data_IF_305900727340
#
_entry.id   IF_305900727340
#
_cell.length_a   1.000
_cell.length_b   1.000
_cell.length_c   1.000
_cell.angle_alpha   90.00
_cell.angle_beta   90.00
_cell.angle_gamma   90.00
#
_symmetry.space_group_name_H-M   'P 1'
#
loop_
_entity.id
_entity.type
_entity.pdbx_description
1 polymer ?
#
# COMPACT_ATOMS: atom_id res chain seq x y z
N UNK A 1 4.87 3.67 -26.31
CA UNK A 1 5.02 5.75 -25.40
C UNK A 1 3.99 6.36 -25.87
N UNK A 2 3.69 7.66 -24.98
CA UNK A 2 2.72 8.35 -25.56
C UNK A 2 3.28 9.60 -24.88
N UNK A 3 2.66 11.16 -25.39
CA UNK A 3 3.13 12.02 -25.98
C UNK A 3 2.28 12.75 -24.36
N UNK A 4 2.93 13.84 -23.42
CA UNK A 4 1.95 14.36 -22.61
C UNK A 4 0.60 15.30 -23.13
N UNK A 5 0.78 15.52 -24.54
CA UNK A 5 -0.54 15.93 -24.79
C UNK A 5 -1.36 14.96 -24.80
N UNK A 6 -0.99 13.66 -25.60
CA UNK A 6 -1.78 11.90 -25.53
C UNK A 6 -2.40 11.87 -23.85
N UNK A 7 -1.87 12.20 -22.85
CA UNK A 7 -2.38 11.75 -21.60
C UNK A 7 -2.82 12.60 -21.35
N UNK A 8 -2.85 14.42 -21.38
CA UNK A 8 -4.10 15.14 -21.27
C UNK A 8 -5.22 14.75 -21.76
N UNK A 9 -5.49 14.62 -23.37
CA UNK A 9 -6.50 14.29 -24.26
C UNK A 9 -7.39 13.04 -23.48
N UNK A 10 -6.60 12.20 -23.08
CA UNK A 10 -6.69 11.02 -22.21
C UNK A 10 -7.79 11.42 -21.34
N UNK A 11 -6.57 12.23 -20.25
CA UNK A 11 -7.59 12.72 -18.71
C UNK A 11 -8.52 13.38 -18.69
N UNK A 12 -8.65 14.27 -20.00
CA UNK A 12 -10.19 15.06 -20.10
C UNK A 12 -11.20 14.11 -21.02
N UNK A 13 -11.14 13.18 -20.81
CA UNK A 13 -12.35 11.93 -21.16
C UNK A 13 -12.36 11.22 -19.91
N UNK A 14 -12.03 11.25 -18.77
CA UNK A 14 -12.13 10.81 -17.79
C UNK A 14 -13.18 11.03 -16.61
N UNK A 15 -13.84 9.55 -16.11
CA UNK A 15 -14.73 10.37 -14.79
C UNK A 15 -14.22 11.27 -13.86
N UNK A 16 -13.12 11.10 -13.60
CA UNK A 16 -12.39 12.27 -13.06
C UNK A 16 -12.60 13.67 -13.67
N UNK A 17 -12.00 13.68 -14.52
CA UNK A 17 -12.08 14.80 -14.92
C UNK A 17 -13.37 15.75 -14.73
N UNK A 18 -14.83 15.15 -15.24
CA UNK A 18 -16.04 15.16 -15.50
C UNK A 18 -16.38 16.03 -13.57
N UNK A 19 -15.65 15.14 -12.80
CA UNK A 19 -15.86 15.72 -11.38
C UNK A 19 -15.45 16.98 -11.42
N UNK A 20 -14.08 17.46 -11.50
CA UNK A 20 -13.22 18.58 -10.86
C UNK A 20 -13.37 19.91 -12.14
N UNK A 21 -13.21 19.77 -13.66
CA UNK A 21 -13.68 20.62 -14.65
C UNK A 21 -14.04 21.84 -14.09
N UNK A 22 -15.71 22.02 -13.27
CA UNK A 22 -16.19 23.32 -12.69
C UNK A 22 -15.32 24.11 -11.90
N UNK A 23 -14.99 23.23 -10.86
CA UNK A 23 -14.19 23.79 -9.84
C UNK A 23 -12.95 24.45 -10.47
N UNK A 24 -12.24 23.68 -11.41
CA UNK A 24 -11.09 24.10 -12.42
C UNK A 24 -10.66 25.20 -12.60
N UNK A 25 -12.16 25.38 -13.56
CA UNK A 25 -12.53 26.57 -14.50
C UNK A 25 -13.01 27.62 -13.73
N UNK A 26 -13.63 27.73 -12.41
CA UNK A 26 -13.92 28.68 -11.63
C UNK A 26 -12.62 29.30 -10.97
N UNK A 27 -11.67 28.69 -11.01
CA UNK A 27 -10.96 28.46 -9.73
C UNK A 27 -9.54 28.89 -10.43
N UNK A 28 -9.82 29.10 -11.72
CA UNK A 28 -8.44 29.37 -13.28
C UNK A 28 -7.25 28.40 -12.74
N UNK A 29 -7.46 27.35 -12.43
CA UNK A 29 -5.99 25.96 -12.01
C UNK A 29 -5.67 25.54 -13.45
N UNK A 30 -4.33 26.18 -14.06
CA UNK A 30 -4.02 25.28 -15.47
C UNK A 30 -3.84 23.64 -14.76
N UNK A 31 -5.03 23.06 -16.47
CA UNK A 31 -4.44 21.62 -16.51
C UNK A 31 -2.68 20.96 -15.86
N UNK A 32 -2.14 21.57 -16.57
CA UNK A 32 -0.76 21.35 -16.60
C UNK A 32 0.00 20.96 -15.25
N UNK A 33 -0.54 22.31 -14.30
CA UNK A 33 -0.13 22.08 -13.16
C UNK A 33 -0.88 21.38 -11.98
N UNK A 34 -2.17 20.77 -12.47
CA UNK A 34 -2.97 19.77 -11.54
C UNK A 34 -2.26 18.31 -11.98
N UNK A 35 -2.14 17.96 -13.40
CA UNK A 35 -1.23 16.90 -13.69
C UNK A 35 0.28 16.66 -13.14
N UNK A 36 0.58 18.08 -12.63
CA UNK A 36 1.83 18.61 -11.97
C UNK A 36 2.81 17.61 -13.00
N UNK A 37 2.79 18.37 -14.35
CA UNK A 37 3.60 18.44 -15.60
C UNK A 37 4.65 19.64 -15.21
N UNK A 38 3.85 20.40 -15.10
CA UNK A 38 4.91 21.62 -14.00
C UNK A 38 4.62 21.17 -12.54
N UNK A 39 5.46 22.26 -11.96
CA UNK A 39 5.36 22.31 -10.38
C UNK A 39 4.07 22.86 -9.96
N UNK A 40 3.27 22.97 -9.09
CA UNK A 40 1.85 23.59 -8.96
C UNK A 40 2.25 24.76 -7.91
N UNK A 41 1.59 25.98 -8.03
CA UNK A 41 2.23 27.12 -7.47
C UNK A 41 1.54 26.88 -5.71
N UNK A 42 1.72 27.84 -4.81
CA UNK A 42 1.69 27.44 -3.45
C UNK A 42 0.36 28.33 -3.54
N UNK A 43 -0.11 29.00 -4.25
CA UNK A 43 -1.54 29.67 -4.85
C UNK A 43 -2.57 28.81 -5.08
N UNK A 44 -2.17 28.30 -6.34
CA UNK A 44 -2.63 27.27 -6.65
C UNK A 44 -3.05 25.68 -5.93
N UNK A 45 -2.06 25.33 -4.90
CA UNK A 45 -2.23 24.46 -4.15
C UNK A 45 -3.42 24.81 -2.90
N UNK A 46 -3.44 26.10 -2.27
CA UNK A 46 -4.60 26.94 -1.65
C UNK A 46 -5.64 26.72 -2.35
N UNK A 47 -5.98 26.94 -3.61
CA UNK A 47 -7.03 26.62 -4.52
C UNK A 47 -7.94 25.05 -4.36
N UNK A 48 -7.26 24.62 -4.62
CA UNK A 48 -7.50 23.15 -5.29
C UNK A 48 -7.53 22.94 -3.08
N UNK A 49 -7.03 22.91 -2.71
CA UNK A 49 -7.16 22.23 -1.25
C UNK A 49 -7.68 23.15 0.11
N UNK A 50 -8.63 23.81 -0.25
CA UNK A 50 -9.11 24.93 0.73
C UNK A 50 -10.42 25.48 -0.08
N UNK A 51 -12.13 25.30 0.59
CA UNK A 51 -12.64 25.81 0.23
C UNK A 51 -12.72 27.62 -0.21
N UNK A 52 -13.07 28.35 -1.09
CA UNK A 52 -13.54 29.79 -1.55
C UNK A 52 -13.91 30.41 -0.44
N UNK A 53 -14.96 29.89 0.17
CA UNK A 53 -16.02 30.85 0.83
C UNK A 53 -15.27 30.76 2.52
N UNK A 54 -14.36 29.76 2.65
CA UNK A 54 -13.59 29.67 3.77
C UNK A 54 -12.43 30.18 3.58
N UNK A 55 -11.72 30.48 2.69
CA UNK A 55 -10.26 31.26 2.91
C UNK A 55 -10.77 32.77 2.49
N UNK A 56 -12.10 33.49 2.11
CA UNK A 56 -12.55 34.90 2.25
C UNK A 56 -12.60 35.17 3.17
N UNK A 57 -13.22 34.16 4.54
CA UNK A 57 -13.58 34.34 5.82
C UNK A 57 -11.93 34.51 6.99
N UNK A 58 -11.14 33.62 6.36
CA UNK A 58 -10.01 33.30 7.18
C UNK A 58 -8.86 34.49 6.78
N UNK A 59 -9.06 35.24 5.91
CA UNK A 59 -8.44 36.42 5.18
C UNK A 59 -8.70 37.50 5.93
N UNK A 60 -10.03 37.71 6.69
CA UNK A 60 -10.75 38.46 6.79
C UNK A 60 -10.58 38.41 8.40
N UNK A 61 -9.76 37.22 9.33
CA UNK A 61 -10.24 36.74 10.62
C UNK A 61 -8.85 37.47 11.26
N UNK A 62 -8.35 38.04 12.14
CA UNK A 62 -7.51 38.61 13.01
C UNK A 62 -6.79 37.54 13.36
N UNK A 63 -6.25 36.24 12.79
CA UNK A 63 -5.46 35.27 13.61
C UNK A 63 -4.18 35.43 14.19
N UNK A 64 -3.60 35.53 15.05
CA UNK A 64 -1.67 35.72 15.28
C UNK A 64 -1.11 34.56 14.41
N UNK A 65 -0.72 34.68 13.62
CA UNK A 65 0.20 33.55 12.91
C UNK A 65 1.83 33.83 13.11
N UNK A 66 2.43 33.03 13.12
CA UNK A 66 4.13 32.81 13.05
C UNK A 66 4.58 31.83 12.98
N UNK A 67 5.79 31.88 11.92
CA UNK A 67 6.73 30.72 11.53
C UNK A 67 8.02 30.96 12.69
N UNK A 68 8.26 29.51 13.17
CA UNK A 68 8.64 29.12 14.42
C UNK A 68 10.05 28.15 13.79
N UNK A 69 9.77 27.37 12.55
CA UNK A 69 10.33 26.24 11.75
C UNK A 69 10.71 26.83 10.64
N UNK A 70 12.15 26.93 9.51
CA UNK A 70 11.89 27.52 8.45
C UNK A 70 13.48 26.70 8.15
N UNK A 71 14.01 25.60 7.60
CA UNK A 71 14.55 25.48 6.74
C UNK A 71 14.91 24.36 5.67
N UNK A 72 15.64 23.47 4.72
CA UNK A 72 14.96 23.16 3.28
C UNK A 72 14.41 22.29 3.25
N UNK A 73 14.09 21.39 4.77
CA UNK A 73 12.61 20.43 4.07
C UNK A 73 11.89 20.63 4.27
N UNK A 74 11.33 21.97 5.91
CA UNK A 74 10.39 22.14 6.98
C UNK A 74 10.19 23.67 6.94
N UNK A 75 8.79 23.40 6.73
CA UNK A 75 8.19 25.10 7.07
C UNK A 75 6.89 25.07 8.17
N UNK A 76 7.28 25.51 9.47
CA UNK A 76 6.73 25.22 10.37
C UNK A 76 6.11 26.56 11.16
N UNK A 77 5.04 26.20 12.08
CA UNK A 77 4.49 27.91 12.26
C UNK A 77 2.87 27.25 13.38
N UNK A 78 2.72 28.10 14.13
CA UNK A 78 1.48 27.91 14.98
C UNK A 78 0.42 29.53 14.31
N UNK A 79 -1.16 28.97 14.52
CA UNK A 79 -1.76 29.48 14.07
C UNK A 79 -2.40 30.02 15.62
N UNK A 80 -3.32 30.87 16.07
CA UNK A 80 -3.62 31.00 17.37
C UNK A 80 -4.55 31.53 17.32
N UNK A 81 -6.17 31.45 17.36
CA UNK A 81 -7.28 31.55 17.13
C UNK A 81 -7.99 31.41 18.77
N UNK A 82 -9.16 31.76 18.16
CA UNK A 82 -9.93 32.13 19.97
C UNK A 82 -10.04 30.67 20.48
N UNK A 83 -9.96 29.53 20.10
CA UNK A 83 -10.36 28.28 19.95
C UNK A 83 -8.79 28.05 20.66
N UNK A 84 -7.88 28.00 20.62
CA UNK A 84 -6.26 28.08 21.40
C UNK A 84 -5.17 28.32 20.01
N UNK A 85 -4.16 27.85 20.28
CA UNK A 85 -3.14 27.73 19.38
C UNK A 85 -2.98 26.00 19.03
N UNK A 86 -2.60 26.55 17.59
CA UNK A 86 -2.78 24.92 16.48
C UNK A 86 -1.09 24.81 15.82
N UNK A 87 -0.61 24.35 15.92
CA UNK A 87 0.96 24.09 15.23
C UNK A 87 0.70 23.52 13.68
N UNK A 88 0.96 24.17 12.66
CA UNK A 88 0.91 23.86 11.31
C UNK A 88 2.19 23.70 10.72
N UNK A 89 2.73 22.76 10.02
CA UNK A 89 3.95 21.99 9.25
C UNK A 89 3.64 22.07 7.45
N UNK A 90 3.95 22.38 7.17
CA UNK A 90 4.80 22.00 5.77
C UNK A 90 6.11 21.10 6.24
N UNK A 91 5.92 19.49 5.22
CA UNK A 91 7.21 19.07 5.11
C UNK A 91 7.46 18.36 4.33
N UNK A 92 8.45 18.43 3.44
CA UNK A 92 8.83 17.24 1.82
C UNK A 92 8.74 15.92 2.21
N UNK A 93 8.77 15.51 3.62
CA UNK A 93 9.31 14.33 3.95
C UNK A 93 7.82 13.66 4.58
N UNK A 94 7.18 14.55 5.35
CA UNK A 94 6.11 13.90 6.56
C UNK A 94 5.04 14.33 6.24
N UNK A 95 4.72 15.19 5.03
CA UNK A 95 3.59 15.84 4.51
C UNK A 95 3.25 16.85 5.46
N UNK A 96 1.53 17.73 5.62
CA UNK A 96 1.37 18.31 6.26
C UNK A 96 0.71 17.91 7.11
N UNK A 97 1.06 18.84 8.32
CA UNK A 97 0.55 18.37 9.69
C UNK A 97 -0.44 19.63 10.44
N UNK A 98 -1.12 19.55 11.00
CA UNK A 98 -1.67 20.41 12.00
C UNK A 98 -1.97 19.84 13.81
N UNK A 99 -1.82 19.90 14.47
CA UNK A 99 -2.86 19.83 15.92
C UNK A 99 -3.61 19.93 16.31
N UNK A 100 -4.57 20.08 14.72
CA UNK A 100 -6.07 19.93 15.54
C UNK A 100 -6.77 18.68 14.69
N UNK A 101 -5.88 17.50 14.51
CA UNK A 101 -5.80 16.16 13.74
C UNK A 101 -5.77 16.39 12.39
N UNK A 102 -5.49 17.10 11.57
CA UNK A 102 -5.46 16.80 9.96
C UNK A 102 -4.13 16.43 10.01
N UNK A 103 -3.67 15.63 9.19
CA UNK A 103 -2.68 14.97 8.68
C UNK A 103 -2.84 14.49 6.77
N UNK A 104 -1.81 14.70 6.36
CA UNK A 104 -1.53 14.11 4.77
C UNK A 104 -0.36 13.90 4.38
N UNK A 105 -0.12 12.75 5.11
CA UNK A 105 1.17 12.09 4.55
C UNK A 105 1.41 11.46 3.14
N UNK A 106 2.65 11.35 3.09
CA UNK A 106 2.61 10.40 2.00
C UNK A 106 2.37 9.21 1.29
N UNK A 107 1.53 8.46 2.56
CA UNK A 107 0.52 7.57 2.18
C UNK A 107 -0.70 7.89 3.01
N UNK A 108 -1.61 7.57 1.69
CA UNK A 108 -3.03 7.36 2.12
C UNK A 108 -4.10 8.49 1.75
N UNK A 109 -4.10 9.10 0.52
CA UNK A 109 -5.04 10.12 0.52
C UNK A 109 -5.79 9.42 -0.53
N UNK A 110 -6.04 8.09 -1.13
CA UNK A 110 -6.67 7.45 -2.00
C UNK A 110 -7.76 7.03 -1.38
N UNK A 111 -7.72 6.76 -0.33
CA UNK A 111 -8.84 5.38 0.45
C UNK A 111 -9.68 6.03 1.37
N UNK A 112 -10.01 7.62 1.47
CA UNK A 112 -11.53 7.82 1.95
C UNK A 112 -12.28 8.42 0.62
N UNK A 113 -13.02 7.77 0.87
CA UNK A 113 -14.99 8.38 0.11
C UNK A 113 -14.48 9.69 -0.59
N UNK A 114 -15.01 9.35 -1.90
CA UNK A 114 -15.27 9.96 -3.51
C UNK A 114 -14.55 11.57 -3.26
N UNK A 115 -13.41 12.14 -2.07
CA UNK A 115 -12.84 13.44 -2.58
C UNK A 115 -11.60 12.87 -3.38
N UNK A 116 -10.85 13.46 -4.05
CA UNK A 116 -9.66 13.41 -5.05
C UNK A 116 -8.22 14.08 -4.21
N UNK A 117 -8.90 15.09 -3.34
CA UNK A 117 -8.29 15.61 -2.35
C UNK A 117 -8.84 15.97 -1.07
N UNK A 118 -8.01 15.75 0.18
CA UNK A 118 -8.28 16.05 0.97
C UNK A 118 -8.65 17.87 1.59
N UNK A 119 -9.75 18.55 2.23
CA UNK A 119 -9.29 19.48 2.24
C UNK A 119 -8.50 20.13 3.49
N UNK A 120 -7.56 21.23 3.14
CA UNK A 120 -6.87 21.87 4.58
C UNK A 120 -7.74 22.25 5.53
N UNK A 121 -7.83 21.82 6.56
CA UNK A 121 -8.26 22.58 8.09
C UNK A 121 -8.02 24.24 7.73
N UNK A 122 -8.47 25.29 8.54
CA UNK A 122 -8.46 25.96 8.86
C UNK A 122 -7.44 27.13 9.13
N UNK A 123 -6.82 26.12 9.92
CA UNK A 123 -5.42 26.40 10.42
C UNK A 123 -4.07 26.11 9.67
N UNK A 124 -4.38 25.30 8.61
CA UNK A 124 -3.42 25.12 7.32
C UNK A 124 -3.40 25.72 6.78
N UNK A 125 -4.99 26.13 5.89
CA UNK A 125 -5.83 26.99 5.38
C UNK A 125 -4.58 28.59 5.62
N UNK A 126 -5.35 28.97 6.94
CA UNK A 126 -4.66 30.45 7.56
C UNK A 126 -3.23 30.50 7.02
N UNK A 127 -2.39 29.26 7.98
CA UNK A 127 -0.66 29.40 7.69
C UNK A 127 -0.28 29.23 6.21
N UNK A 128 -0.95 28.63 5.92
CA UNK A 128 -0.93 29.20 3.68
C UNK A 128 -1.33 30.25 3.59
N UNK A 129 -2.06 30.67 3.58
CA UNK A 129 -2.59 32.51 3.42
C UNK A 129 -1.43 33.10 3.82
N UNK A 130 -0.87 33.10 5.02
CA UNK A 130 0.06 34.08 5.78
C UNK A 130 1.14 33.76 4.95
N UNK A 131 1.91 32.63 4.65
CA UNK A 131 3.20 32.06 3.99
C UNK A 131 2.97 32.65 2.28
N UNK A 132 1.91 32.97 1.89
CA UNK A 132 2.19 33.15 0.50
C UNK A 132 2.02 34.90 0.45
N UNK A 133 1.25 35.25 1.40
CA UNK A 133 1.60 36.64 1.96
C UNK A 133 2.73 37.51 2.69
N UNK A 134 3.69 36.47 2.66
CA UNK A 134 5.22 37.08 3.33
C UNK A 134 5.88 37.77 2.73
N UNK A 135 6.31 38.87 2.85
CA UNK A 135 6.52 39.98 2.80
C UNK A 135 8.68 39.99 2.64
N UNK A 136 9.02 38.62 3.05
CA UNK A 136 10.62 38.45 3.10
C UNK A 136 11.06 37.79 1.40
N UNK A 137 11.58 37.88 0.44
CA UNK A 137 12.09 37.29 -0.58
C UNK A 137 12.33 35.80 -0.02
N UNK A 138 13.00 36.03 0.84
CA UNK A 138 14.43 34.76 1.14
C UNK A 138 13.28 33.72 1.83
N UNK A 139 12.21 33.95 2.20
CA UNK A 139 11.14 33.06 2.65
C UNK A 139 10.40 32.37 1.50
N UNK A 140 10.10 33.73 0.76
CA UNK A 140 8.82 33.01 -0.62
C UNK A 140 9.81 31.91 -1.23
N UNK A 141 11.23 32.43 -1.30
CA UNK A 141 11.71 30.89 -1.99
C UNK A 141 11.56 29.44 -1.11
N UNK A 142 11.67 29.57 0.27
CA UNK A 142 11.45 28.08 0.75
C UNK A 142 10.01 28.17 0.43
N UNK A 143 8.91 29.28 0.33
CA UNK A 143 8.16 28.31 0.46
C UNK A 143 7.26 28.24 -0.82
N UNK A 144 7.90 28.35 -2.45
CA UNK A 144 7.70 28.17 -3.07
C UNK A 144 8.12 26.83 -3.62
N UNK A 145 9.36 26.29 -2.73
CA UNK A 145 10.27 24.98 -2.61
C UNK A 145 9.64 24.07 -2.03
N UNK A 146 9.34 24.22 -0.93
CA UNK A 146 8.71 22.81 0.19
C UNK A 146 7.47 22.95 0.19
N UNK A 147 6.33 24.15 0.01
CA UNK A 147 4.91 23.83 0.09
C UNK A 147 4.64 22.86 -1.43
N UNK A 148 5.20 23.15 -2.56
CA UNK A 148 4.61 21.93 -3.75
C UNK A 148 5.30 21.13 -3.32
N UNK A 149 6.39 20.48 -2.85
CA UNK A 149 6.86 18.87 -2.38
C UNK A 149 6.53 18.40 -1.80
N UNK A 150 6.10 19.34 -0.24
CA UNK A 150 5.38 18.56 0.89
C UNK A 150 3.76 17.90 0.58
N UNK A 151 2.95 18.28 -0.72
CA UNK A 151 1.80 17.70 -1.25
C UNK A 151 2.70 16.55 -2.60
N UNK A 152 3.35 16.80 -2.70
CA UNK A 152 3.63 16.12 -4.20
C UNK A 152 3.01 14.83 -4.54
N UNK A 153 3.37 13.92 -3.50
CA UNK A 153 2.97 12.54 -3.50
C UNK A 153 2.02 12.26 -3.53
N UNK A 154 0.63 13.47 -3.54
CA UNK A 154 -0.95 13.47 -3.48
C UNK A 154 -1.11 13.25 -4.43
N UNK A 155 -0.51 13.65 -5.69
CA UNK A 155 -0.81 13.64 -6.85
C UNK A 155 -0.22 12.44 -8.19
N UNK A 156 -1.21 11.43 -8.57
CA UNK A 156 -1.46 10.80 -9.27
C UNK A 156 0.11 10.71 -10.27
N UNK A 157 0.24 11.59 -11.39
CA UNK A 157 1.45 11.51 -12.15
C UNK A 157 2.58 11.80 -11.59
N UNK A 158 2.63 12.65 -10.69
CA UNK A 158 3.97 12.69 -10.05
C UNK A 158 4.44 11.58 -9.48
N UNK A 159 3.78 11.03 -8.49
CA UNK A 159 3.30 10.02 -7.76
C UNK A 159 3.83 8.63 -8.72
N UNK A 160 3.35 8.58 -9.63
CA UNK A 160 3.84 7.31 -10.57
C UNK A 160 5.36 7.44 -11.37
N UNK A 161 5.71 8.95 -11.92
CA UNK A 161 6.99 9.30 -11.69
C UNK A 161 8.10 8.79 -10.46
N UNK A 162 7.61 9.70 -9.69
CA UNK A 162 8.64 9.60 -8.22
C UNK A 162 8.98 7.96 -7.70
N UNK A 163 7.85 7.21 -7.97
CA UNK A 163 8.10 5.68 -7.24
C UNK A 163 8.49 4.31 -8.77
N UNK A 164 8.87 5.40 -9.59
CA UNK A 164 9.59 4.63 -10.77
C UNK A 164 8.46 3.54 -11.67
N UNK A 165 7.24 4.19 -11.81
CA UNK A 165 5.95 3.46 -12.31
C UNK A 165 5.84 3.69 -13.70
N UNK A 166 6.52 5.21 -14.02
CA UNK A 166 6.63 5.35 -15.32
C UNK A 166 7.46 6.40 -15.86
N UNK A 167 7.87 6.28 -16.58
CA UNK A 167 9.48 6.97 -16.68
C UNK A 167 9.30 7.97 -17.66
N UNK A 168 9.76 9.33 -17.89
CA UNK A 168 9.64 10.34 -19.04
C UNK A 168 11.23 9.81 -19.86
N UNK A 169 11.20 9.59 -21.35
CA UNK A 169 12.35 9.64 -22.06
C UNK A 169 13.26 11.06 -22.24
N UNK A 170 14.51 11.14 -22.98
CA UNK A 170 14.57 12.28 -23.30
C UNK A 170 14.06 12.96 -24.30
N UNK A 171 13.04 12.38 -25.56
CA UNK A 171 12.17 12.86 -26.65
C UNK A 171 11.05 13.42 -25.56
N UNK A 172 10.91 13.34 -24.46
CA UNK A 172 9.69 14.13 -23.15
C UNK A 172 8.35 12.99 -23.42
N UNK A 173 8.46 11.98 -24.43
CA UNK A 173 7.60 10.56 -24.63
C UNK A 173 7.67 10.16 -22.97
N UNK A 174 6.32 9.40 -22.40
CA UNK A 174 6.05 9.11 -21.43
C UNK A 174 6.52 7.18 -21.67
N UNK A 175 6.71 6.77 -20.98
CA UNK A 175 6.53 4.96 -20.61
C UNK A 175 6.57 4.53 -19.72
N UNK A 176 5.67 3.22 -19.66
CA UNK A 176 5.57 2.69 -18.05
C UNK A 176 6.90 1.92 -17.75
N UNK A 177 7.43 1.92 -16.49
CA UNK A 177 8.42 0.71 -16.44
C UNK A 177 8.27 -0.63 -16.66
N UNK A 178 9.41 -1.43 -16.22
CA UNK A 178 8.95 -2.70 -16.05
C UNK A 178 8.52 -3.37 -14.75
N UNK A 179 8.90 -2.13 -13.80
CA UNK A 179 7.96 -2.70 -12.20
C UNK A 179 6.95 -2.30 -12.41
N UNK A 180 6.69 -0.72 -13.13
CA UNK A 180 5.16 -0.35 -13.57
C UNK A 180 3.87 -1.36 -14.01
N UNK A 181 4.59 -2.20 -15.30
CA UNK A 181 4.17 -2.79 -15.92
C UNK A 181 3.85 -4.12 -15.48
N UNK A 182 4.69 -4.68 -14.28
CA UNK A 182 4.45 -5.37 -13.51
C UNK A 182 2.99 -5.42 -11.99
N UNK A 183 3.28 -4.31 -11.91
CA UNK A 183 2.24 -3.90 -11.05
C UNK A 183 0.92 -3.91 -11.95
N UNK A 184 0.73 -3.87 -13.06
CA UNK A 184 -0.38 -3.61 -14.12
C UNK A 184 -1.00 -5.31 -14.16
N UNK A 185 0.28 -5.78 -14.48
CA UNK A 185 -0.08 -7.33 -14.98
C UNK A 185 -0.73 -8.19 -13.59
N UNK A 186 -0.72 -7.76 -12.46
CA UNK A 186 -0.67 -8.04 -10.79
C UNK A 186 -1.88 -7.95 -10.50
N UNK A 187 -2.61 -6.69 -11.24
CA UNK A 187 -3.68 -5.98 -11.31
C UNK A 187 -3.94 -5.43 -9.50
N UNK A 188 -2.63 -4.82 -9.17
CA UNK A 188 -2.02 -4.31 -8.06
C UNK A 188 -2.06 -3.28 -7.48
N UNK A 189 -2.63 -2.41 -6.72
CA UNK A 189 -2.78 -0.85 -6.94
C UNK A 189 -1.30 -0.61 -6.32
N UNK A 190 -0.63 0.83 -7.28
CA UNK A 190 0.27 1.45 -7.55
C UNK A 190 0.76 1.17 -5.90
N UNK A 191 0.01 1.70 -4.64
CA UNK A 191 0.50 2.00 -3.61
C UNK A 191 0.68 1.23 -2.84
N UNK A 192 0.12 0.17 -2.78
CA UNK A 192 0.73 -1.34 -1.94
C UNK A 192 1.66 -2.37 -3.07
N UNK A 193 1.58 -1.51 -4.55
CA UNK A 193 3.28 -2.19 -4.94
C UNK A 193 4.44 -1.37 -4.63
N UNK A 194 4.36 -0.23 -4.29
CA UNK A 194 5.29 0.05 -4.11
C UNK A 194 5.70 0.46 -2.74
N UNK A 195 4.77 0.53 -1.65
CA UNK A 195 5.21 -0.63 -0.53
C UNK A 195 5.59 -2.06 -0.40
N UNK A 196 5.16 -2.52 -0.59
CA UNK A 196 6.19 -3.84 -0.95
C UNK A 196 7.42 -3.58 -1.33
N UNK A 197 7.79 -2.83 -2.53
CA UNK A 197 8.92 -2.97 -2.75
C UNK A 197 9.62 -1.76 -1.71
N UNK A 198 9.64 -1.20 -1.35
CA UNK A 198 9.97 -0.54 -0.06
C UNK A 198 10.39 -1.47 1.16
N UNK A 199 9.37 -2.11 1.55
CA UNK A 199 9.25 -2.91 2.56
C UNK A 199 10.93 -4.55 2.33
N UNK A 200 10.77 -4.31 0.98
CA UNK A 200 11.29 -5.53 0.27
C UNK A 200 13.08 -5.13 0.42
N UNK A 201 12.98 -3.58 -0.04
CA UNK A 201 14.44 -3.02 -0.01
C UNK A 201 15.31 -2.87 1.62
N UNK A 202 13.95 -2.36 2.36
CA UNK A 202 14.26 -2.05 4.18
C UNK A 202 14.43 -2.42 4.67
N UNK A 203 13.37 -3.79 4.66
CA UNK A 203 12.88 -4.31 6.38
C UNK A 203 13.51 -6.02 5.97
N UNK A 204 14.36 -6.43 7.15
CA UNK A 204 14.65 -7.43 6.86
C UNK A 204 13.19 -8.40 7.40
N UNK A 205 13.23 -9.43 6.29
CA UNK A 205 12.41 -10.65 5.90
C UNK A 205 13.62 -12.02 6.50
N UNK A 206 13.56 -12.49 7.37
CA UNK A 206 13.90 -13.76 7.54
C UNK A 206 13.34 -14.97 7.92
N UNK A 207 12.09 -14.99 8.52
CA UNK A 207 11.13 -15.70 9.20
C UNK A 207 9.72 -15.83 8.05
N UNK A 208 9.34 -16.98 8.18
CA UNK A 208 7.90 -17.22 7.99
C UNK A 208 6.96 -15.99 8.57
N UNK A 209 7.65 -15.74 9.90
CA UNK A 209 6.33 -14.51 10.80
C UNK A 209 6.41 -13.12 10.13
N UNK A 210 8.11 -12.72 9.62
CA UNK A 210 8.44 -11.69 9.52
C UNK A 210 7.41 -11.35 7.88
N UNK A 211 7.70 -11.95 6.89
CA UNK A 211 6.96 -12.65 5.80
C UNK A 211 5.44 -12.11 5.99
N UNK A 212 4.78 -13.20 6.72
CA UNK A 212 3.43 -12.85 7.52
C UNK A 212 3.20 -11.38 7.65
N UNK A 213 3.72 -11.02 8.47
CA UNK A 213 3.75 -9.31 9.63
C UNK A 213 3.66 -8.61 8.04
N UNK A 214 4.52 -8.33 7.28
CA UNK A 214 4.71 -7.62 6.50
C UNK A 214 3.75 -7.56 5.44
N UNK A 215 3.37 -8.78 4.87
CA UNK A 215 2.36 -9.00 4.47
C UNK A 215 0.51 -8.26 4.91
N UNK A 216 0.95 -8.66 5.92
CA UNK A 216 -0.26 -7.82 6.79
C UNK A 216 -0.87 -5.94 7.00
N UNK A 217 1.01 -6.13 6.99
CA UNK A 217 0.77 -4.42 7.09
C UNK A 217 0.34 -3.69 5.40
N UNK A 218 0.43 -4.54 4.52
CA UNK A 218 -0.08 -4.35 3.32
C UNK A 218 -1.52 -4.23 3.12
N UNK A 219 -2.09 -5.22 3.90
CA UNK A 219 -3.81 -5.50 3.85
C UNK A 219 -3.86 -4.46 5.14
N UNK A 220 -3.50 -3.95 5.95
CA UNK A 220 -4.04 -2.70 6.61
C UNK A 220 -3.90 -1.30 5.80
N UNK A 221 -2.87 -1.17 4.92
CA UNK A 221 -2.87 0.27 4.04
C UNK A 221 -3.84 -0.38 3.12
N UNK A 222 -4.24 -1.57 2.77
CA UNK A 222 -5.54 -2.05 1.96
C UNK A 222 -6.90 -1.63 2.66
N UNK A 223 -6.87 -1.33 3.89
CA UNK A 223 -8.10 -1.25 4.84
C UNK A 223 -9.04 -2.72 4.50
N UNK A 224 -8.23 -3.70 4.34
CA UNK A 224 -8.68 -4.93 4.08
C UNK A 224 -8.66 -5.92 5.30
N UNK A 225 -8.23 -5.18 6.54
CA UNK A 225 -7.88 -5.80 7.87
C UNK A 225 -7.86 -4.46 9.06
N UNK A 226 -8.19 -4.24 10.33
CA UNK A 226 -7.73 -3.00 11.08
C UNK A 226 -6.85 -3.28 12.03
N UNK A 227 -6.81 -4.19 12.51
CA UNK A 227 -5.87 -4.60 13.53
C UNK A 227 -4.99 -5.89 13.35
N UNK A 228 -4.30 -6.57 14.22
CA UNK A 228 -3.45 -7.58 14.30
C UNK A 228 -4.54 -8.99 14.49
N UNK A 229 -5.62 -9.22 15.07
CA UNK A 229 -5.99 -9.77 15.75
C UNK A 229 -6.01 -11.45 14.92
N UNK A 230 -5.70 -11.70 13.53
CA UNK A 230 -6.04 -12.58 12.68
C UNK A 230 -4.74 -13.11 12.45
N UNK A 231 -3.49 -12.16 13.15
CA UNK A 231 -1.80 -13.25 12.73
C UNK A 231 -1.67 -13.60 13.49
N UNK A 232 -1.47 -14.03 14.91
CA UNK A 232 -1.46 -15.78 15.37
C UNK A 232 -2.42 -16.72 15.08
N UNK A 233 -3.79 -16.60 14.56
CA UNK A 233 -4.52 -17.63 14.07
C UNK A 233 -4.21 -18.14 12.85
N UNK A 234 -3.83 -17.36 12.13
CA UNK A 234 -3.13 -17.65 10.41
C UNK A 234 -1.49 -18.15 10.93
N UNK A 235 -1.07 -17.96 11.67
CA UNK A 235 0.40 -18.51 12.00
C UNK A 235 -0.26 -20.39 12.67
N UNK A 236 -1.09 -20.18 13.33
CA UNK A 236 -1.35 -21.32 13.86
C UNK A 236 -2.02 -23.05 12.76
N UNK A 237 -2.67 -21.87 11.80
CA UNK A 237 -3.60 -22.99 10.46
C UNK A 237 -2.52 -23.10 9.96
N UNK A 238 -1.22 -22.71 9.50
CA UNK A 238 -0.17 -23.11 8.81
C UNK A 238 0.93 -23.86 9.79
N UNK A 239 0.61 -23.90 10.85
CA UNK A 239 1.18 -24.93 11.69
C UNK A 239 0.46 -26.33 11.87
N UNK A 240 -0.09 -26.37 11.41
CA UNK A 240 -1.66 -27.61 11.30
C UNK A 240 -2.55 -27.59 12.72
N UNK A 241 -2.63 -26.03 13.28
CA UNK A 241 -3.89 -26.34 14.62
C UNK A 241 -5.20 -27.08 14.18
N UNK A 242 -6.04 -27.84 14.59
CA UNK A 242 -7.18 -27.84 14.29
C UNK A 242 -8.00 -26.69 14.12
N UNK A 243 -8.78 -26.53 13.09
CA UNK A 243 -9.37 -25.00 13.10
C UNK A 243 -10.36 -25.34 13.77
N UNK A 244 -10.96 -26.29 14.44
CA UNK A 244 -12.11 -25.28 15.69
C UNK A 244 -11.57 -25.37 17.01
N UNK A 245 -10.25 -25.43 17.71
CA UNK A 245 -9.26 -25.27 18.02
C UNK A 245 -8.90 -23.54 18.23
N UNK A 246 -8.84 -23.54 16.93
CA UNK A 246 -8.09 -22.00 16.67
C UNK A 246 -9.69 -21.12 16.77
N UNK A 247 -10.17 -21.28 15.97
CA UNK A 247 -11.69 -20.59 16.05
C UNK A 247 -12.77 -20.17 18.07
N UNK A 248 -12.33 -21.46 18.53
CA UNK A 248 -12.59 -21.71 19.88
C UNK A 248 -11.47 -20.45 20.57
N UNK A 249 -10.54 -20.92 20.50
CA UNK A 249 -9.26 -20.06 21.52
C UNK A 249 -9.42 -18.41 21.22
N UNK A 250 -9.57 -18.04 19.99
CA UNK A 250 -9.76 -16.65 19.16
C UNK A 250 -11.03 -16.08 19.36
N UNK A 251 -11.91 -16.67 19.64
CA UNK A 251 -13.10 -16.47 19.45
C UNK A 251 -13.36 -15.92 18.45
N UNK A 252 -13.39 -16.18 16.90
CA UNK A 252 -13.12 -16.07 15.93
C UNK A 252 -14.35 -17.02 14.90
N UNK A 253 -14.93 -16.65 13.65
CA UNK A 253 -15.69 -17.23 12.95
C UNK A 253 -14.52 -18.02 11.55
N UNK A 254 -15.02 -18.99 11.13
CA UNK A 254 -14.34 -19.43 10.02
C UNK A 254 -14.19 -18.41 9.01
N UNK A 255 -15.40 -17.85 8.67
CA UNK A 255 -15.60 -16.97 7.70
C UNK A 255 -14.49 -16.11 7.39
N UNK A 256 -14.25 -15.35 8.83
CA UNK A 256 -13.45 -13.99 9.12
C UNK A 256 -12.27 -14.74 8.62
N UNK A 257 -11.62 -15.98 9.28
CA UNK A 257 -10.28 -16.74 9.22
C UNK A 257 -9.79 -16.65 7.56
N UNK A 258 -10.84 -17.40 6.85
CA UNK A 258 -10.37 -17.58 5.26
C UNK A 258 -10.58 -16.05 4.58
N UNK A 259 -11.61 -15.03 5.00
CA UNK A 259 -11.28 -13.87 4.29
C UNK A 259 -10.04 -13.49 4.16
N UNK A 260 -9.03 -13.32 5.44
CA UNK A 260 -8.17 -12.52 5.92
C UNK A 260 -6.88 -13.87 5.43
N UNK A 261 -6.97 -15.11 5.02
CA UNK A 261 -6.21 -15.92 4.44
C UNK A 261 -5.98 -15.61 3.21
N UNK A 262 -7.24 -15.84 2.48
CA UNK A 262 -7.20 -15.46 1.35
C UNK A 262 -7.10 -14.16 0.34
N UNK A 263 -7.02 -13.18 1.25
CA UNK A 263 -6.21 -12.03 1.16
C UNK A 263 -4.50 -12.00 1.60
N UNK A 264 -4.24 -12.54 2.43
CA UNK A 264 -2.56 -12.93 2.96
C UNK A 264 -1.97 -13.85 2.00
N UNK A 265 -2.42 -14.79 1.54
CA UNK A 265 -2.64 -15.66 0.02
C UNK A 265 -1.85 -15.22 -0.77
N UNK A 266 -2.65 -14.18 -1.13
CA UNK A 266 -2.84 -13.38 -2.40
C UNK A 266 -1.75 -12.16 -2.62
N UNK A 267 -2.06 -11.25 -1.32
CA UNK A 267 -0.20 -10.47 -1.35
C UNK A 267 0.94 -10.85 -0.72
N UNK A 268 1.13 -12.57 -0.17
CA UNK A 268 2.05 -13.21 -0.15
C UNK A 268 2.53 -13.60 -1.61
N UNK A 269 1.96 -13.89 -2.31
CA UNK A 269 1.80 -14.35 -4.29
C UNK A 269 2.51 -12.67 -4.49
N UNK A 270 2.05 -11.80 -4.18
CA UNK A 270 2.89 -10.62 -4.89
C UNK A 270 3.80 -10.24 -4.59
N UNK A 271 4.47 -10.47 -2.57
CA UNK A 271 5.39 -9.72 -2.57
C UNK A 271 6.55 -11.09 -3.36
N UNK A 272 6.21 -12.47 -3.44
CA UNK A 272 7.05 -13.11 -3.96
C UNK A 272 7.78 -12.53 -5.30
N UNK A 273 6.49 -12.43 -5.74
CA UNK A 273 6.62 -12.33 -7.91
C UNK A 273 7.11 -11.08 -7.92
N UNK A 274 7.46 -10.02 -7.13
CA UNK A 274 7.95 -8.49 -6.97
C UNK A 274 9.12 -9.35 -6.80
N UNK A 275 10.03 -9.87 -5.35
CA UNK A 275 11.02 -9.64 -5.11
C UNK A 275 11.48 -10.46 -6.10
N UNK A 276 11.26 -11.49 -6.82
CA UNK A 276 12.06 -12.46 -7.82
C UNK A 276 11.94 -11.61 -9.15
N UNK A 277 11.02 -10.16 -9.48
CA UNK A 277 11.24 -9.62 -10.61
C UNK A 277 12.51 -8.45 -9.96
N UNK A 278 12.44 -7.83 -8.96
CA UNK A 278 13.81 -7.50 -8.22
C UNK A 278 15.18 -7.94 -8.24
N UNK A 279 15.07 -9.12 -7.76
CA UNK A 279 16.21 -9.80 -7.91
C UNK A 279 16.93 -9.96 -9.05
N UNK A 280 16.17 -9.83 -9.92
CA UNK A 280 16.74 -10.03 -11.87
C UNK A 280 17.61 -8.91 -11.84
N UNK A 281 17.41 -7.31 -11.18
CA UNK A 281 17.17 -5.88 -11.32
C UNK A 281 18.57 -5.49 -10.53
N UNK A 282 18.75 -6.01 -9.44
CA UNK A 282 19.64 -5.52 -8.46
C UNK A 282 21.07 -6.63 -8.39
N UNK A 283 22.10 -6.39 -8.04
CA UNK A 283 23.36 -7.23 -7.39
C UNK A 283 23.41 -7.32 -5.91
N UNK A 284 22.94 -6.28 -5.15
CA UNK A 284 23.25 -6.10 -3.72
C UNK A 284 22.40 -6.79 -3.16
N UNK A 285 21.22 -6.91 -3.68
CA UNK A 285 19.83 -7.34 -2.74
C UNK A 285 19.44 -9.26 -3.35
N UNK A 286 20.47 -9.48 -4.38
CA UNK A 286 20.14 -10.87 -5.19
C UNK A 286 19.35 -11.82 -4.44
N UNK A 287 20.64 -12.33 -2.93
CA UNK A 287 20.21 -13.41 -2.32
C UNK A 287 19.53 -13.31 -1.47
N UNK A 288 19.20 -11.80 -1.08
CA UNK A 288 18.02 -11.88 -0.31
C UNK A 288 16.28 -11.37 -0.43
N UNK A 289 16.55 -10.98 -1.84
CA UNK A 289 15.15 -11.23 -2.44
C UNK A 289 14.67 -12.50 -2.96
N UNK A 290 15.92 -13.38 -3.69
CA UNK A 290 15.64 -15.01 -3.61
C UNK A 290 15.23 -15.61 -2.84
N UNK A 291 15.73 -15.40 -1.56
CA UNK A 291 15.56 -16.00 -0.01
C UNK A 291 13.97 -15.84 -0.06
N UNK A 292 13.45 -14.46 -0.12
CA UNK A 292 12.17 -13.97 0.14
C UNK A 292 10.95 -14.33 -1.06
N UNK A 293 11.25 -14.34 -2.34
CA UNK A 293 10.32 -14.92 -2.89
C UNK A 293 10.21 -16.70 -3.07
N UNK A 294 11.53 -17.25 -2.67
CA UNK A 294 11.12 -18.87 -2.18
C UNK A 294 10.54 -19.16 -0.84
N UNK A 295 10.59 -18.22 0.41
CA UNK A 295 9.41 -18.07 1.13
C UNK A 295 8.40 -17.79 1.22
N UNK A 296 7.97 -16.81 0.01
CA UNK A 296 6.65 -16.33 -0.63
C UNK A 296 6.32 -17.55 -1.10
N UNK A 297 6.75 -18.53 -2.40
CA UNK A 297 6.27 -19.43 -2.73
C UNK A 297 5.58 -20.56 -1.74
N UNK A 298 6.78 -21.05 -0.72
CA UNK A 298 5.97 -21.72 0.22
C UNK A 298 5.16 -21.40 1.32
N UNK A 299 5.31 -20.38 1.77
CA UNK A 299 4.36 -19.83 2.84
C UNK A 299 2.87 -19.78 2.29
N UNK A 300 2.88 -18.99 0.66
CA UNK A 300 1.86 -19.19 0.06
C UNK A 300 0.98 -20.97 0.55
N UNK A 301 1.33 -21.31 -0.38
CA UNK A 301 1.52 -23.24 0.03
C UNK A 301 0.54 -23.59 1.61
N UNK A 302 1.72 -23.01 2.62
CA UNK A 302 0.96 -23.10 3.83
C UNK A 302 -0.29 -23.10 4.31
N UNK A 303 -0.18 -21.49 3.76
CA UNK A 303 -1.38 -20.73 3.88
C UNK A 303 -2.76 -21.29 3.62
N UNK A 304 -2.58 -21.51 1.93
CA UNK A 304 -3.73 -22.03 1.22
C UNK A 304 -4.19 -23.06 1.67
N UNK A 305 -3.46 -24.38 2.39
CA UNK A 305 -3.94 -25.48 2.61
C UNK A 305 -3.36 -25.72 3.84
N UNK A 306 -3.40 -24.92 4.81
CA UNK A 306 -2.59 -24.92 6.48
C UNK A 306 -2.39 -26.27 6.70
N UNK A 307 -1.17 -26.31 5.98
CA UNK A 307 0.06 -27.60 6.07
C UNK A 307 1.75 -27.12 6.35
N UNK A 308 2.14 -27.91 7.16
CA UNK A 308 3.41 -27.60 6.88
C UNK A 308 4.64 -28.05 5.66
N UNK A 309 5.57 -27.55 5.26
CA UNK A 309 5.78 -28.24 3.82
C UNK A 309 6.53 -29.51 3.75
N UNK A 310 6.27 -30.65 5.10
CA UNK A 310 6.94 -32.09 4.48
C UNK A 310 5.53 -32.69 4.41
N UNK A 311 3.92 -31.73 4.04
CA UNK A 311 2.72 -32.44 3.68
C UNK A 311 2.40 -31.90 1.81
N UNK A 312 3.57 -31.49 1.78
CA UNK A 312 3.53 -30.78 0.29
C UNK A 312 2.73 -31.61 -0.77
N UNK A 313 3.81 -32.57 -0.75
CA UNK A 313 3.85 -33.96 -2.07
C UNK A 313 2.71 -34.53 -1.84
N UNK A 314 1.81 -35.03 -0.42
CA UNK A 314 0.86 -35.09 -0.45
C UNK A 314 -0.46 -34.61 -0.60
N UNK A 315 -0.66 -33.38 -0.47
CA UNK A 315 -1.57 -32.29 -0.63
C UNK A 315 -1.50 -32.10 -2.15
N UNK A 316 -0.70 -31.59 -2.78
CA UNK A 316 -0.04 -31.18 -4.25
C UNK A 316 -0.64 -32.06 -4.99
N UNK A 317 -0.49 -33.61 -5.08
CA UNK A 317 -0.15 -34.67 -6.00
C UNK A 317 -1.41 -35.54 -5.89
N UNK A 318 -1.73 -35.76 -4.61
CA UNK A 318 -3.23 -36.29 -4.24
C UNK A 318 -4.29 -35.52 -4.66
N UNK A 319 -5.09 -36.58 -5.13
CA UNK A 319 -7.10 -35.87 -5.00
C UNK A 319 -7.40 -36.23 -4.12
N UNK A 320 -8.39 -35.89 -3.77
CA UNK A 320 -9.03 -35.66 -2.10
C UNK A 320 -8.43 -35.86 -1.11
N UNK A 321 -6.90 -35.72 -0.90
CA UNK A 321 -6.20 -35.13 -0.10
C UNK A 321 -5.47 -34.13 0.42
N UNK A 322 -6.25 -33.52 1.81
CA UNK A 322 -6.55 -32.23 2.47
C UNK A 322 -5.26 -32.54 3.63
N UNK A 323 -5.43 -31.21 4.42
CA UNK A 323 -4.79 -31.29 5.80
C UNK A 323 -4.47 -32.51 6.45
N UNK A 324 -5.91 -32.83 7.15
CA UNK A 324 -6.30 -33.73 8.31
C UNK A 324 -5.56 -35.16 7.36
N UNK A 325 -5.88 -35.86 5.62
CA UNK A 325 -5.79 -36.76 5.57
C UNK A 325 -4.55 -36.91 5.47
N UNK A 326 -3.92 -35.96 4.78
CA UNK A 326 -2.22 -35.79 4.34
C UNK A 326 -1.57 -36.24 5.80
N UNK A 327 -1.82 -35.64 7.18
CA UNK A 327 -0.87 -35.81 8.39
C UNK A 327 -1.37 -36.88 8.71
N UNK A 328 -2.63 -37.63 8.49
CA UNK A 328 -2.60 -39.50 8.62
C UNK A 328 -1.62 -40.29 8.00
N UNK A 329 -1.36 -39.89 7.02
CA UNK A 329 -0.69 -40.66 5.84
C UNK A 329 1.17 -40.57 6.00
N UNK A 330 1.36 -39.47 6.53
CA UNK A 330 2.48 -38.92 6.79
C UNK A 330 2.81 -39.31 8.08
N UNK A 331 1.75 -39.41 9.25
CA UNK A 331 1.86 -40.58 10.31
C UNK A 331 2.47 -41.93 10.45
N UNK A 332 1.54 -42.43 9.21
CA UNK A 332 1.44 -43.87 8.78
C UNK A 332 2.67 -44.23 8.03
N UNK A 333 3.72 -43.18 8.27
CA UNK A 333 5.16 -43.05 7.47
C UNK A 333 5.01 -43.08 5.54
N UNK A 334 3.82 -42.87 5.16
CA UNK A 334 3.68 -42.45 3.70
C UNK A 334 4.14 -40.58 3.94
N UNK A 335 5.42 -40.25 2.94
CA UNK A 335 5.71 -38.84 2.96
C UNK A 335 5.66 -38.63 1.87
N UNK A 336 5.52 -39.01 0.81
CA UNK A 336 5.52 -38.63 -0.72
C UNK A 336 4.25 -39.58 -1.64
N UNK A 337 3.43 -38.73 -2.20
CA UNK A 337 2.51 -39.42 -3.20
C UNK A 337 2.47 -40.74 -3.83
N UNK A 338 4.11 -41.00 -4.34
CA UNK A 338 4.21 -42.23 -4.94
C UNK A 338 3.98 -43.60 -4.09
N UNK A 339 4.66 -42.78 -2.81
CA UNK A 339 4.54 -44.53 -2.06
C UNK A 339 2.90 -44.73 -1.53
N UNK A 340 2.27 -43.54 -1.68
CA UNK A 340 1.01 -43.81 -0.73
C UNK A 340 -0.12 -44.73 -2.67
N UNK A 341 0.48 -44.46 -3.85
CA UNK A 341 -0.18 -44.94 -5.32
C UNK A 341 0.97 -45.94 -5.35
N UNK A 342 2.00 -46.79 -4.98
CA UNK A 342 1.84 -48.03 -4.65
C UNK A 342 1.86 -48.94 -3.58
N UNK A 343 0.77 -48.43 -2.55
CA UNK A 343 0.48 -49.51 -1.65
C UNK A 343 -1.08 -49.93 -2.21
N UNK A 344 -1.38 -50.86 -2.00
CA UNK A 344 -2.34 -51.61 -1.76
C UNK A 344 -3.89 -50.80 -0.92
N UNK A 345 -4.70 -50.85 -1.77
CA UNK A 345 -5.63 -49.77 -0.88
C UNK A 345 -6.08 -50.84 0.61
N UNK A 346 -6.19 -52.21 0.82
CA UNK A 346 -6.23 -52.56 1.64
C UNK A 346 -5.50 -52.70 3.14
N UNK A 347 -4.00 -52.39 2.76
CA UNK A 347 -3.01 -51.53 3.70
C UNK A 347 -2.84 -50.24 3.70
N UNK A 348 -3.44 -49.55 2.81
CA UNK A 348 -3.42 -48.25 3.51
C UNK A 348 -4.93 -48.00 3.90
N UNK A 349 -6.15 -48.44 4.19
CA UNK A 349 -6.74 -48.25 4.76
C UNK A 349 -6.51 -49.41 6.59
N UNK A 350 -5.50 -50.16 6.57
CA UNK A 350 -5.42 -50.90 7.90
C UNK A 350 -4.15 -49.85 8.64
N UNK A 351 -3.62 -49.41 7.68
CA UNK A 351 -2.73 -48.73 8.26
C UNK A 351 -3.00 -46.95 8.83
N UNK A 352 -3.82 -46.62 8.13
CA UNK A 352 -3.99 -44.98 8.03
C UNK A 352 -5.49 -44.74 9.02
N UNK A 353 -6.49 -45.90 8.68
CA UNK A 353 -8.13 -46.09 9.22
C UNK A 353 -8.59 -45.11 8.49
N UNK A 354 -8.16 -44.47 7.02
CA UNK A 354 -9.15 -44.19 6.20
C UNK A 354 -9.86 -44.43 5.32
N UNK A 355 -10.96 -44.42 5.12
CA UNK A 355 -12.17 -45.09 4.17
C UNK A 355 -11.88 -46.17 3.30
N UNK A 356 -12.22 -47.60 2.81
CA UNK A 356 -11.78 -48.35 2.07
C UNK A 356 -12.01 -47.42 0.37
N UNK A 357 -13.01 -46.67 0.22
CA UNK A 357 -13.49 -46.16 -0.44
C UNK A 357 -12.69 -44.95 -1.42
N UNK A 358 -11.43 -44.44 -0.26
CA UNK A 358 -11.15 -43.45 -0.30
C UNK A 358 -9.44 -44.06 -0.82
N UNK A 359 -9.04 -45.33 -0.48
CA UNK A 359 -7.98 -45.41 -0.37
C UNK A 359 -7.77 -46.40 -1.49
N UNK A 360 -9.22 -46.96 -2.79
CA UNK A 360 -9.20 -47.08 -4.00
C UNK A 360 -9.67 -45.78 -4.93
#
# INVERSE_FOLDING_TARGET
EITLEKLKIFFEKTYFWYIIKNKMKEQQIPIEQLLMIKEITPVNILKLHSDPKKVKVLKNQQNIIKTTLCNTSTIGGYVKTSFGVYSCQFDIDSGVRCSCGFQNGISDNFAIENDFAFEFCDHITSFLLYLISFPSRNVQKYVEDIIPKSIRNQYILNYLFEKGLIIKNSNNTIRCSQFGKLIIKLYLYPTSGVLIRYKLENVEITSFRDLLKEAYEILKAEFRVRDYKMLEPILEWTDEEPIDQILDRFKIMAGDLFSVRDNLERIITFIGIIARHLSESGFDLHDKLTKVAEMSETLGIRIHYGIREELFDLVLRLQNVARVRARILYKAGYHTASQVKKEDAYTLNRKTGLGIKLCK
#
